data_IF_149275057532
#
_entry.id   IF_149275057532
#
_cell.length_a   1.000
_cell.length_b   1.000
_cell.length_c   1.000
_cell.angle_alpha   90.00
_cell.angle_beta   90.00
_cell.angle_gamma   90.00
#
_symmetry.space_group_name_H-M   'P 1'
#
loop_
_entity.id
_entity.type
_entity.pdbx_description
1 polymer ?
#
# COMPACT_ATOMS: atom_id res chain seq x y z
N UNK A 1 49.36 -8.62 -30.85
CA UNK A 1 48.82 -8.62 -30.50
C UNK A 1 48.08 -8.40 -28.97
N UNK A 2 46.99 -7.12 -29.21
CA UNK A 2 46.70 -6.73 -27.92
C UNK A 2 44.97 -6.75 -27.79
N UNK A 3 44.52 -7.63 -27.39
CA UNK A 3 42.84 -8.36 -27.09
C UNK A 3 42.57 -7.83 -25.54
N UNK A 4 42.13 -6.60 -25.52
CA UNK A 4 40.97 -5.61 -24.87
C UNK A 4 39.38 -5.43 -24.64
N UNK A 5 38.85 -6.71 -25.42
CA UNK A 5 37.34 -6.01 -25.40
C UNK A 5 36.55 -6.82 -24.83
N UNK A 6 36.80 -7.82 -24.10
CA UNK A 6 36.23 -8.82 -23.35
C UNK A 6 35.50 -8.93 -21.56
N UNK A 7 36.13 -7.43 -20.86
CA UNK A 7 36.13 -7.37 -19.52
C UNK A 7 35.37 -6.30 -19.67
N UNK A 8 34.23 -5.84 -20.52
CA UNK A 8 32.83 -4.86 -20.44
C UNK A 8 31.22 -5.33 -20.40
N UNK A 9 30.53 -5.28 -19.50
CA UNK A 9 29.63 -5.72 -19.59
C UNK A 9 29.20 -7.60 -19.29
N UNK A 10 28.39 -7.51 -18.00
CA UNK A 10 27.20 -7.12 -17.26
C UNK A 10 27.62 -6.81 -15.73
N UNK A 11 27.55 -5.70 -15.30
CA UNK A 11 27.23 -5.56 -13.92
C UNK A 11 26.41 -5.29 -13.76
N UNK A 12 25.37 -6.69 -13.32
CA UNK A 12 23.95 -6.84 -12.90
C UNK A 12 23.87 -6.07 -11.58
N UNK A 13 23.58 -4.98 -12.63
CA UNK A 13 22.68 -3.90 -11.23
C UNK A 13 21.22 -4.37 -10.75
N UNK A 14 21.32 -5.92 -10.06
CA UNK A 14 20.15 -6.41 -9.11
C UNK A 14 20.18 -5.04 -7.95
N UNK A 15 19.37 -3.70 -8.23
CA UNK A 15 18.36 -2.92 -7.87
C UNK A 15 17.98 -3.98 -6.54
N UNK A 16 18.50 -4.63 -5.35
CA UNK A 16 17.89 -5.16 -4.23
C UNK A 16 17.68 -3.97 -3.52
N UNK A 17 16.22 -4.15 -4.05
CA UNK A 17 15.30 -2.87 -3.67
C UNK A 17 14.95 -3.29 -2.41
N UNK A 18 15.79 -2.68 -0.89
CA UNK A 18 15.86 -3.20 0.16
C UNK A 18 14.95 -2.42 1.13
N UNK A 19 13.96 -1.74 -0.03
CA UNK A 19 12.69 -1.06 0.64
C UNK A 19 11.07 -1.85 0.14
N UNK A 20 10.15 -2.00 0.94
CA UNK A 20 8.95 -2.11 1.02
C UNK A 20 8.00 -1.09 0.19
N UNK A 21 8.08 -1.41 -0.90
CA UNK A 21 6.42 -0.69 -1.75
C UNK A 21 5.92 -0.48 -0.99
N UNK A 22 4.91 0.32 -1.10
CA UNK A 22 3.45 0.38 -1.24
C UNK A 22 2.70 0.73 -2.31
N UNK A 23 1.82 0.07 -2.73
CA UNK A 23 1.07 0.18 -4.15
C UNK A 23 -0.44 0.13 -3.56
N UNK A 24 -1.10 0.96 -4.70
CA UNK A 24 -2.62 0.66 -5.14
C UNK A 24 -3.28 0.75 -6.10
N UNK A 25 -3.88 0.70 -6.56
CA UNK A 25 -4.78 0.49 -8.07
C UNK A 25 -5.69 1.89 -8.47
N UNK A 26 -5.63 2.24 -9.39
CA UNK A 26 -6.59 3.67 -9.64
C UNK A 26 -7.88 3.03 -10.28
N UNK A 27 -8.53 3.56 -9.75
CA UNK A 27 -10.17 3.20 -10.22
C UNK A 27 -10.55 4.69 -10.54
N UNK A 28 -11.46 4.38 -12.12
CA UNK A 28 -12.29 5.68 -12.30
C UNK A 28 -14.08 4.72 -11.67
N UNK A 29 -14.79 5.95 -11.42
CA UNK A 29 -15.92 5.50 -10.03
C UNK A 29 -16.97 6.52 -10.17
N UNK A 30 -17.98 6.11 -10.47
CA UNK A 30 -19.01 7.20 -10.24
C UNK A 30 -19.73 7.95 -8.66
N UNK A 31 -19.98 8.71 -9.22
CA UNK A 31 -20.54 9.11 -7.49
C UNK A 31 -21.14 8.76 -6.58
N UNK A 32 -21.36 8.67 -5.39
CA UNK A 32 -22.16 7.70 -4.58
C UNK A 32 -21.57 6.62 -4.64
N UNK A 33 -21.05 5.79 -5.62
CA UNK A 33 -20.54 4.89 -5.37
C UNK A 33 -19.32 4.19 -4.86
N UNK A 34 -19.58 3.26 -3.74
CA UNK A 34 -18.85 2.30 -2.96
C UNK A 34 -17.61 1.91 -4.29
N UNK A 35 -16.31 1.62 -3.63
CA UNK A 35 -15.70 1.14 -4.36
C UNK A 35 -14.05 0.88 -3.08
N UNK A 36 -14.01 -0.14 -3.39
CA UNK A 36 -12.70 -0.70 -2.90
C UNK A 36 -11.09 -0.52 -3.39
N UNK A 37 -10.49 0.06 -2.66
CA UNK A 37 -8.98 0.16 -3.15
C UNK A 37 -7.79 -0.36 -2.20
N UNK A 38 -7.15 -1.37 -3.06
CA UNK A 38 -6.02 -2.35 -2.10
C UNK A 38 -5.10 -1.95 -2.01
N UNK A 39 -4.26 -1.75 -1.12
CA UNK A 39 -3.24 -1.60 -0.57
C UNK A 39 -2.14 -2.92 -0.59
N UNK A 40 -1.38 -2.68 -1.15
CA UNK A 40 -0.16 -3.98 -1.70
C UNK A 40 1.16 -3.84 -1.14
N UNK A 41 2.32 -4.87 -0.83
CA UNK A 41 3.24 -4.73 -0.85
C UNK A 41 4.18 -5.28 -2.25
N UNK A 42 5.02 -4.80 -2.25
CA UNK A 42 6.12 -4.98 -3.15
C UNK A 42 7.85 -5.47 -3.02
N UNK A 43 8.44 -6.07 -2.39
CA UNK A 43 9.65 -6.33 -1.12
C UNK A 43 9.33 -6.69 -0.04
N UNK A 44 8.32 -7.34 0.13
CA UNK A 44 8.27 -7.54 1.46
C UNK A 44 8.36 -8.59 1.99
N UNK A 45 10.06 -8.55 2.19
CA UNK A 45 10.86 -9.75 2.78
C UNK A 45 12.13 -9.39 4.34
N UNK A 46 11.38 -10.65 5.30
CA UNK A 46 11.52 -10.43 6.42
C UNK A 46 11.32 -9.15 7.35
N UNK A 47 10.09 -8.86 7.23
CA UNK A 47 9.62 -7.62 7.91
C UNK A 47 8.77 -7.51 9.07
N UNK A 48 9.33 -7.77 10.45
CA UNK A 48 8.67 -7.37 11.84
C UNK A 48 7.80 -6.83 12.16
N UNK A 49 7.62 -5.38 10.69
CA UNK A 49 6.58 -4.35 11.60
C UNK A 49 6.80 -3.47 10.32
N UNK A 50 5.35 -2.42 10.37
CA UNK A 50 5.29 -1.36 9.23
C UNK A 50 4.49 -0.80 10.11
N UNK A 51 4.80 0.71 10.01
CA UNK A 51 3.91 1.61 10.04
C UNK A 51 3.68 3.09 8.88
N UNK A 52 2.45 3.44 8.83
CA UNK A 52 2.66 4.08 7.02
C UNK A 52 1.07 4.94 7.59
N UNK A 53 0.80 6.27 6.78
CA UNK A 53 -0.82 6.84 6.21
C UNK A 53 -0.79 6.96 5.00
N UNK A 54 -2.37 6.64 5.13
CA UNK A 54 -2.88 6.65 4.19
C UNK A 54 -3.53 8.30 4.00
N UNK A 55 -3.43 8.94 3.29
CA UNK A 55 -4.41 10.55 3.07
C UNK A 55 -5.29 10.46 1.85
N UNK A 56 -5.87 11.22 2.17
CA UNK A 56 -6.99 11.43 0.90
C UNK A 56 -7.76 13.19 1.04
N UNK A 57 -8.59 13.54 -0.19
CA UNK A 57 -9.26 14.35 0.34
C UNK A 57 -10.29 14.26 0.79
N UNK A 58 -10.62 14.74 1.88
CA UNK A 58 -11.76 14.46 2.39
C UNK A 58 -13.07 14.89 2.20
N UNK A 59 -12.81 16.29 1.62
CA UNK A 59 -13.57 16.55 0.88
C UNK A 59 -14.52 16.47 -0.20
N UNK A 60 -13.94 15.02 -1.06
CA UNK A 60 -14.17 14.41 -2.10
C UNK A 60 -14.07 13.07 -2.14
N UNK A 61 -13.69 12.84 -0.87
CA UNK A 61 -13.64 10.82 -0.36
C UNK A 61 -14.17 11.07 1.02
N UNK A 62 -14.92 9.87 1.21
CA UNK A 62 -15.04 9.75 2.64
C UNK A 62 -14.92 8.00 2.87
N UNK A 63 -14.01 8.01 3.49
CA UNK A 63 -13.95 5.95 3.91
C UNK A 63 -14.77 5.58 4.64
N UNK A 64 -15.53 4.32 4.42
CA UNK A 64 -16.58 3.70 5.06
C UNK A 64 -15.43 2.26 6.30
N UNK A 65 -14.63 2.19 5.51
CA UNK A 65 -13.93 0.96 6.29
C UNK A 65 -12.83 0.46 5.68
N UNK A 66 -12.42 -0.38 6.22
CA UNK A 66 -10.97 -1.91 5.81
C UNK A 66 -11.38 -3.20 6.73
N UNK A 67 -11.04 -3.97 5.32
CA UNK A 67 -11.58 -5.31 5.22
C UNK A 67 -10.73 -6.06 5.09
N UNK A 68 -10.32 -7.43 4.34
CA UNK A 68 -9.40 -8.50 4.16
C UNK A 68 -7.97 -8.38 4.06
N UNK A 69 -8.00 -8.38 5.59
CA UNK A 69 -6.84 -7.91 5.93
C UNK A 69 -5.75 -9.38 5.40
N UNK A 70 -4.89 -9.51 4.66
CA UNK A 70 -3.82 -10.35 3.84
C UNK A 70 -2.84 -10.79 4.89
N UNK A 71 -2.62 -10.11 5.69
CA UNK A 71 -1.68 -10.55 6.78
C UNK A 71 -1.44 -10.73 7.97
N UNK A 72 -0.91 -12.29 8.59
CA UNK A 72 -1.31 -12.48 10.08
C UNK A 72 -1.47 -11.59 11.08
N UNK A 73 -2.32 -11.63 12.20
CA UNK A 73 -1.90 -10.56 12.95
C UNK A 73 -2.90 -9.08 12.53
N UNK A 74 -3.06 -8.92 11.69
CA UNK A 74 -4.10 -7.82 11.37
C UNK A 74 -5.18 -7.90 11.35
N UNK A 75 -5.39 -6.57 12.37
CA UNK A 75 -6.91 -6.68 12.39
C UNK A 75 -7.38 -5.16 12.80
N UNK A 76 -8.33 -4.87 13.51
CA UNK A 76 -8.97 -3.74 13.13
C UNK A 76 -7.93 -2.38 13.99
N UNK A 77 -7.33 -3.31 15.54
CA UNK A 77 -6.58 -2.48 16.25
C UNK A 77 -5.36 -2.04 15.79
N UNK A 78 -4.27 -2.16 14.26
CA UNK A 78 -4.05 -1.77 13.83
C UNK A 78 -4.16 -0.39 13.17
N UNK A 79 -5.20 0.13 12.87
CA UNK A 79 -6.12 0.97 12.43
C UNK A 79 -6.24 2.24 13.11
N UNK A 80 -5.83 3.02 12.92
CA UNK A 80 -5.96 4.94 13.49
C UNK A 80 -6.72 5.58 12.20
N UNK A 81 -8.61 5.47 12.17
CA UNK A 81 -9.37 5.60 11.06
C UNK A 81 -9.67 7.32 11.40
N UNK A 82 -9.40 8.04 10.07
CA UNK A 82 -10.07 9.44 11.25
C UNK A 82 -10.53 10.03 9.50
N UNK A 83 -11.15 11.22 9.59
CA UNK A 83 -11.24 11.81 8.50
C UNK A 83 -10.37 12.19 7.59
N UNK A 84 -10.32 11.93 6.38
CA UNK A 84 -9.26 12.23 5.31
C UNK A 84 -7.94 10.85 5.78
N UNK A 85 -7.82 10.13 6.51
CA UNK A 85 -6.33 9.85 7.24
C UNK A 85 -6.97 8.83 7.52
N UNK A 86 -6.17 7.24 6.96
CA UNK A 86 -6.10 6.31 7.62
C UNK A 86 -4.57 5.75 8.65
N UNK A 87 -4.11 6.08 9.31
CA UNK A 87 -3.21 5.19 9.89
C UNK A 87 -2.92 3.77 10.25
N UNK A 88 -1.90 3.18 9.69
CA UNK A 88 -1.76 2.12 9.73
C UNK A 88 -0.77 1.41 10.57
N UNK A 89 -0.33 0.48 11.52
CA UNK A 89 0.86 0.21 12.35
C UNK A 89 0.68 -1.32 13.09
N UNK A 90 1.54 -2.10 12.15
CA UNK A 90 1.23 -3.57 12.46
C UNK A 90 2.73 -4.43 12.66
N UNK A 91 2.98 -4.97 13.51
CA UNK A 91 4.29 -5.50 14.29
C UNK A 91 3.76 -6.94 14.56
N UNK A 92 4.61 -8.15 13.12
CA UNK A 92 4.68 -9.49 14.04
C UNK A 92 4.78 -9.92 15.18
N UNK A 93 3.57 -10.49 16.01
CA UNK A 93 3.38 -10.68 16.73
C UNK A 93 4.38 -12.04 17.50
N UNK A 94 5.11 -12.92 16.83
CA UNK A 94 6.05 -13.37 17.04
C UNK A 94 7.62 -13.25 16.71
N UNK A 95 7.70 -12.02 16.38
CA UNK A 95 9.03 -10.82 16.15
C UNK A 95 9.76 -11.99 14.83
N UNK A 96 9.32 -12.77 14.10
CA UNK A 96 10.11 -13.63 13.53
C UNK A 96 10.37 -12.96 12.09
N UNK A 97 9.48 -12.10 11.66
CA UNK A 97 9.70 -11.55 10.21
C UNK A 97 8.76 -12.16 9.36
N UNK A 98 7.54 -11.28 8.53
CA UNK A 98 7.13 -11.98 7.63
C UNK A 98 7.85 -11.53 5.88
N UNK A 99 7.48 -12.81 5.24
CA UNK A 99 7.85 -12.69 3.62
C UNK A 99 6.43 -12.97 3.27
N UNK A 100 6.09 -11.91 2.55
CA UNK A 100 4.93 -12.51 1.18
C UNK A 100 5.47 -12.00 -0.38
N UNK A 101 4.40 -12.83 -1.12
CA UNK A 101 5.03 -12.33 -2.79
C UNK A 101 4.58 -11.07 -2.92
N UNK A 102 4.99 -10.30 -3.93
CA UNK A 102 5.42 -8.92 -4.57
C UNK A 102 3.59 -9.36 -4.86
N UNK A 103 2.83 -7.99 -4.71
CA UNK A 103 1.58 -7.51 -5.31
C UNK A 103 0.57 -8.56 -3.67
N UNK A 104 1.15 -8.99 -2.43
CA UNK A 104 0.28 -9.47 -1.63
C UNK A 104 -1.09 -8.07 -1.17
N UNK A 105 -2.15 -7.69 -1.47
CA UNK A 105 -2.84 -6.97 -0.52
C UNK A 105 -2.49 -6.86 1.29
N UNK A 106 -2.59 -6.37 1.57
CA UNK A 106 -2.42 -5.94 3.17
C UNK A 106 -3.69 -6.13 3.58
N UNK A 107 -4.40 -5.26 3.20
CA UNK A 107 -6.21 -4.73 3.34
C UNK A 107 -6.58 -3.82 2.42
N UNK A 108 -8.08 -4.04 2.47
CA UNK A 108 -8.61 -3.21 1.19
C UNK A 108 -9.30 -1.96 2.23
N UNK A 109 -9.74 -1.06 1.20
CA UNK A 109 -10.53 0.29 1.73
C UNK A 109 -11.26 0.33 1.37
N UNK A 110 -12.87 0.84 1.81
CA UNK A 110 -13.87 0.61 0.96
C UNK A 110 -13.92 2.25 1.35
N UNK A 111 -14.00 2.68 0.09
CA UNK A 111 -14.27 4.15 -0.30
C UNK A 111 -15.56 4.74 -0.72
N UNK A 112 -16.09 5.87 -0.55
CA UNK A 112 -17.12 6.24 -1.71
C UNK A 112 -17.18 7.86 -1.73
N UNK A 113 -17.11 8.27 -2.97
CA UNK A 113 -16.94 9.43 -3.76
C UNK A 113 -18.05 10.30 -3.06
N UNK A 114 -17.76 11.78 -2.49
CA UNK A 114 -18.84 12.56 -2.36
C UNK A 114 -19.71 12.99 -3.14
N UNK A 115 -20.87 13.71 -2.92
CA UNK A 115 -21.31 14.40 -3.65
C UNK A 115 -20.64 16.11 -3.88
N UNK A 116 -19.76 16.26 -5.08
CA UNK A 116 -19.46 17.82 -4.87
C UNK A 116 -20.76 18.78 -4.53
N UNK A 117 -20.70 19.38 -3.77
CA UNK A 117 -21.40 20.92 -3.87
C UNK A 117 -20.74 21.64 -4.94
N UNK A 118 -22.01 22.13 -6.10
CA UNK A 118 -22.09 23.06 -6.50
C UNK A 118 -21.22 24.13 -6.16
N UNK A 119 -20.00 24.86 -6.62
CA UNK A 119 -19.57 25.44 -6.27
C UNK A 119 -20.37 27.13 -6.78
N UNK A 120 -20.66 27.48 -5.72
CA UNK A 120 -21.46 28.64 -5.66
C UNK A 120 -21.27 29.86 -6.60
N UNK A 121 -21.66 30.21 -8.52
CA UNK A 121 -21.23 31.04 -8.84
C UNK A 121 -21.28 32.44 -8.38
#
# INVERSE_FOLDING_TARGET
MRIIIAMLLITYLAQANAQVTLLTTSHQVEQGQVFTADVKVVGFKDIIGTQFSLVWDSTVLQLIGVENFGLQGVRNDRFGLFNGLIRFAWIDDQLSGITVNDSTTIFLSNIEPLFEMPAHS
#
